data_IF_886252887616
#
_entry.id   IF_886252887616
#
_cell.length_a   1.000
_cell.length_b   1.000
_cell.length_c   1.000
_cell.angle_alpha   90.00
_cell.angle_beta   90.00
_cell.angle_gamma   90.00
#
_symmetry.space_group_name_H-M   'P 1'
#
loop_
_entity.id
_entity.type
_entity.pdbx_description
1 polymer ?
#
# COMPACT_ATOMS: atom_id res chain seq x y z
N UNK A 1 9.54 11.73 -16.46
CA UNK A 1 8.00 10.73 -17.36
C UNK A 1 9.07 9.03 -17.49
N UNK A 2 8.11 8.06 -17.10
CA UNK A 2 8.56 6.95 -17.21
C UNK A 2 8.43 6.22 -18.64
N UNK A 3 8.31 6.64 -19.29
CA UNK A 3 8.17 6.08 -21.05
C UNK A 3 8.78 4.68 -21.07
N UNK A 4 8.33 3.68 -20.53
CA UNK A 4 8.36 2.05 -21.08
C UNK A 4 7.47 1.28 -21.48
N UNK A 5 7.33 1.28 -22.30
CA UNK A 5 6.06 0.19 -23.40
C UNK A 5 6.56 -1.17 -23.62
N UNK A 6 7.82 -1.52 -22.97
CA UNK A 6 7.64 -2.92 -22.65
C UNK A 6 7.44 -3.31 -21.84
N UNK A 7 6.98 -4.50 -21.42
CA UNK A 7 6.28 -5.21 -20.21
C UNK A 7 7.19 -5.33 -19.14
N UNK A 8 7.48 -4.69 -17.98
CA UNK A 8 8.45 -5.16 -17.02
C UNK A 8 8.11 -6.79 -16.49
N UNK A 9 9.06 -7.48 -17.19
CA UNK A 9 8.98 -8.67 -16.73
C UNK A 9 8.99 -9.20 -14.94
N UNK A 10 9.33 -8.38 -14.47
CA UNK A 10 8.97 -8.80 -12.89
C UNK A 10 8.91 -7.50 -12.35
N UNK A 11 8.05 -7.22 -12.08
CA UNK A 11 7.78 -5.99 -10.94
C UNK A 11 6.97 -6.73 -9.41
N UNK A 12 7.77 -7.30 -8.65
CA UNK A 12 7.23 -7.99 -7.31
C UNK A 12 6.18 -6.88 -6.41
N UNK A 13 6.69 -5.88 -6.78
CA UNK A 13 5.94 -4.78 -5.43
C UNK A 13 5.84 -3.50 -6.67
N UNK A 14 4.59 -3.02 -6.00
CA UNK A 14 4.38 -1.21 -6.15
C UNK A 14 4.18 -0.40 -5.03
N UNK A 15 4.66 0.91 -4.96
CA UNK A 15 4.50 1.46 -4.16
C UNK A 15 3.62 2.82 -4.51
N UNK A 16 2.45 3.18 -3.78
CA UNK A 16 1.86 4.43 -3.83
C UNK A 16 2.17 5.26 -2.26
N UNK A 17 2.49 6.57 -2.58
CA UNK A 17 2.27 7.31 -1.53
C UNK A 17 1.76 8.47 -2.28
N UNK A 18 0.69 9.27 -1.21
CA UNK A 18 0.22 10.45 -1.69
C UNK A 18 -1.17 10.83 -0.94
N UNK A 19 -1.91 11.48 -2.12
CA UNK A 19 -3.27 11.85 -1.77
C UNK A 19 -4.06 10.71 -2.13
N UNK A 20 -5.39 10.91 -1.52
CA UNK A 20 -6.48 9.45 -2.58
C UNK A 20 -7.09 10.41 -3.00
N UNK A 21 -6.58 9.90 -4.74
CA UNK A 21 -7.09 10.61 -5.91
C UNK A 21 -8.74 9.67 -6.26
N UNK A 22 -8.66 8.19 -5.92
CA UNK A 22 -9.92 7.85 -6.16
C UNK A 22 -10.84 7.96 -5.00
N UNK A 23 -10.67 9.42 -3.86
CA UNK A 23 -11.69 10.05 -3.57
C UNK A 23 -12.63 11.17 -4.33
N UNK A 24 -11.81 11.83 -5.12
CA UNK A 24 -11.92 12.93 -6.14
C UNK A 24 -12.78 12.30 -7.50
N UNK A 25 -12.31 11.60 -7.84
CA UNK A 25 -12.32 10.77 -8.81
C UNK A 25 -12.73 9.46 -9.08
N UNK A 26 -13.58 8.59 -10.25
CA UNK A 26 -13.25 7.40 -10.61
C UNK A 26 -12.23 7.03 -11.89
N UNK A 27 -11.82 5.77 -11.83
CA UNK A 27 -10.90 5.45 -12.84
C UNK A 27 -11.84 4.76 -13.76
N UNK A 28 -11.03 4.80 -15.54
CA UNK A 28 -12.06 3.62 -16.58
C UNK A 28 -11.78 2.76 -16.09
N UNK A 29 -12.50 1.85 -16.92
CA UNK A 29 -12.46 0.64 -16.72
C UNK A 29 -11.62 -0.33 -17.39
N UNK A 30 -10.42 0.28 -18.30
CA UNK A 30 -9.08 -0.35 -18.43
C UNK A 30 -8.38 -0.04 -18.08
N UNK A 31 -8.02 0.89 -16.68
CA UNK A 31 -7.19 0.92 -15.71
C UNK A 31 -7.42 -0.43 -14.42
N UNK A 32 -8.20 -1.09 -14.51
CA UNK A 32 -8.18 -2.18 -13.64
C UNK A 32 -8.18 -3.39 -14.08
N UNK A 33 -7.55 -3.35 -16.03
CA UNK A 33 -7.44 -4.82 -16.62
C UNK A 33 -6.39 -5.87 -15.87
N UNK A 34 -6.72 -7.04 -15.83
CA UNK A 34 -5.69 -7.81 -14.86
C UNK A 34 -4.35 -7.89 -15.78
N UNK A 35 -3.69 -7.94 -14.94
CA UNK A 35 -1.87 -7.58 -15.63
C UNK A 35 -1.30 -8.65 -15.30
N UNK A 36 -1.84 -10.06 -14.80
CA UNK A 36 -1.30 -11.49 -14.38
C UNK A 36 -1.16 -11.20 -12.66
N UNK A 37 -0.61 -12.62 -12.25
CA UNK A 37 -0.50 -12.39 -10.57
C UNK A 37 0.70 -12.24 -9.73
N UNK A 38 0.64 -12.39 -8.71
CA UNK A 38 2.07 -12.03 -7.79
C UNK A 38 2.76 -11.05 -7.81
N UNK A 39 1.83 -10.10 -8.01
CA UNK A 39 2.56 -8.24 -7.74
C UNK A 39 1.40 -7.92 -6.46
N UNK A 40 2.28 -7.33 -5.68
CA UNK A 40 2.18 -6.60 -4.20
C UNK A 40 1.94 -5.03 -4.20
N UNK A 41 1.25 -4.36 -3.60
CA UNK A 41 0.83 -3.02 -3.92
C UNK A 41 0.91 -2.54 -2.16
N UNK A 42 1.55 -1.66 -2.32
CA UNK A 42 1.75 -1.18 -0.93
C UNK A 42 1.02 0.29 -1.16
N UNK A 43 0.30 0.86 -0.66
CA UNK A 43 -0.61 2.02 -0.82
C UNK A 43 -0.80 3.06 0.37
N UNK A 44 -0.50 3.92 0.51
CA UNK A 44 -0.31 4.53 1.98
C UNK A 44 -1.20 6.45 1.02
N UNK A 45 -2.15 6.32 1.42
CA UNK A 45 -2.81 7.25 1.65
C UNK A 45 -4.12 7.67 2.39
N UNK A 46 -5.34 8.47 2.24
CA UNK A 46 -6.29 8.16 3.63
C UNK A 46 -7.43 7.44 2.81
N UNK A 47 -7.49 6.29 3.31
CA UNK A 47 -8.66 5.10 3.47
C UNK A 47 -8.33 4.23 1.80
N UNK A 48 -7.11 4.25 1.92
CA UNK A 48 -6.68 3.72 0.36
C UNK A 48 -7.45 1.68 0.44
N UNK A 49 -7.20 1.32 1.65
CA UNK A 49 -8.13 -0.35 1.33
C UNK A 49 -9.70 0.33 1.04
N UNK A 50 -10.26 0.72 1.12
CA UNK A 50 -11.57 0.79 0.81
C UNK A 50 -11.42 1.47 -0.61
N UNK A 51 -10.71 2.37 -1.07
CA UNK A 51 -10.92 2.95 -2.50
C UNK A 51 -9.97 2.34 -3.39
N UNK A 52 -8.99 1.59 -3.01
CA UNK A 52 -7.77 0.64 -3.97
C UNK A 52 -8.21 -0.11 -3.87
N UNK A 53 -8.53 -1.40 -2.93
CA UNK A 53 -8.58 -2.56 -2.62
C UNK A 53 -9.20 -3.34 -3.38
N UNK A 54 -10.55 -2.56 -4.29
CA UNK A 54 -11.29 -3.51 -5.23
C UNK A 54 -10.60 -3.31 -6.87
N UNK A 55 -9.83 -2.48 -6.23
CA UNK A 55 -9.37 -2.32 -8.04
C UNK A 55 -7.64 -3.01 -8.26
N UNK A 56 -7.09 -3.26 -7.23
CA UNK A 56 -5.86 -3.77 -6.82
C UNK A 56 -6.02 -5.30 -6.59
N UNK A 57 -7.06 -6.01 -6.69
CA UNK A 57 -7.85 -7.47 -6.75
C UNK A 57 -8.08 -7.30 -7.86
N UNK A 58 -8.82 -6.23 -8.40
CA UNK A 58 -9.00 -6.69 -10.18
C UNK A 58 -8.13 -6.70 -10.76
N UNK A 59 -6.83 -6.39 -11.05
CA UNK A 59 -5.69 -5.91 -11.53
C UNK A 59 -5.00 -7.69 -10.82
N UNK A 60 -5.68 -8.51 -10.07
CA UNK A 60 -4.94 -9.76 -9.84
C UNK A 60 -3.66 -8.96 -8.86
N UNK A 61 -3.39 -7.93 -8.39
CA UNK A 61 -2.41 -7.77 -7.13
C UNK A 61 -2.96 -7.74 -5.99
N UNK A 62 -2.18 -8.40 -4.83
CA UNK A 62 -1.94 -8.26 -3.50
C UNK A 62 -1.41 -7.13 -2.94
N UNK A 63 -2.49 -6.71 -1.92
CA UNK A 63 -2.87 -5.29 -1.30
C UNK A 63 -1.66 -5.72 0.14
N UNK A 64 -0.75 -5.48 0.22
CA UNK A 64 0.42 -5.97 1.29
C UNK A 64 -0.01 -5.24 2.43
N UNK A 65 -0.12 -3.53 1.53
CA UNK A 65 -0.12 -3.06 3.57
C UNK A 65 -0.88 -1.59 2.64
N UNK A 66 -1.96 -1.23 3.47
CA UNK A 66 -3.07 -0.48 2.78
C UNK A 66 -3.43 0.71 4.93
N UNK A 67 -4.39 1.50 4.64
CA UNK A 67 -5.14 1.98 5.34
C UNK A 67 -6.16 2.18 5.60
N UNK A 68 -6.88 2.44 6.61
CA UNK A 68 -8.54 2.38 7.10
C UNK A 68 -8.46 3.84 7.35
N UNK A 69 -7.46 4.74 7.35
CA UNK A 69 -8.33 6.23 7.99
C UNK A 69 -7.65 7.36 7.09
N UNK A 70 -8.32 8.81 7.59
CA UNK A 70 -7.59 9.44 6.88
C UNK A 70 -6.08 9.75 7.63
N UNK A 71 -5.17 9.69 6.89
CA UNK A 71 -3.44 10.02 7.77
C UNK A 71 -2.93 10.51 7.12
N UNK A 72 -1.76 10.63 7.81
CA UNK A 72 -0.26 11.41 6.94
C UNK A 72 0.65 10.38 6.14
N UNK A 73 0.38 10.65 5.00
CA UNK A 73 1.14 9.29 4.16
C UNK A 73 2.65 9.71 4.01
N UNK A 74 3.52 9.75 5.55
CA UNK A 74 4.74 10.36 5.26
C UNK A 74 5.65 9.18 4.56
N UNK A 75 6.81 9.37 3.89
CA UNK A 75 7.72 8.14 3.35
C UNK A 75 8.56 7.84 4.73
N UNK A 76 8.50 8.02 5.87
CA UNK A 76 8.94 7.11 6.67
C UNK A 76 8.44 5.68 6.63
N UNK A 77 7.30 5.87 6.65
CA UNK A 77 6.61 4.31 6.41
C UNK A 77 6.54 3.77 5.89
N UNK A 78 6.54 4.39 4.23
CA UNK A 78 7.40 3.07 3.34
C UNK A 78 8.58 2.82 3.52
N UNK A 79 9.99 3.49 3.80
CA UNK A 79 10.87 3.38 4.05
C UNK A 79 11.01 1.77 4.99
N UNK A 80 10.43 1.92 6.21
CA UNK A 80 10.24 1.15 7.48
C UNK A 80 9.67 -0.35 6.49
N UNK A 81 8.61 -0.07 5.77
CA UNK A 81 7.49 -1.38 5.49
C UNK A 81 8.45 -2.03 4.28
N UNK A 82 9.14 -1.21 3.30
CA UNK A 82 9.73 -1.52 2.48
C UNK A 82 11.10 -2.27 2.87
N UNK A 83 11.60 -2.16 3.74
CA UNK A 83 12.97 -2.74 4.88
C UNK A 83 12.10 -3.88 5.45
N UNK A 84 11.47 -4.12 5.49
CA UNK A 84 10.60 -5.18 6.00
C UNK A 84 10.54 -6.40 5.20
N UNK A 85 9.76 -6.35 3.98
CA UNK A 85 9.70 -6.41 2.36
C UNK A 85 10.96 -7.30 2.02
N UNK A 86 12.08 -5.98 1.61
CA UNK A 86 13.49 -6.59 1.52
C UNK A 86 13.98 -7.58 2.64
N UNK A 87 13.46 -7.91 3.60
CA UNK A 87 13.81 -9.07 4.03
C UNK A 87 13.17 -10.59 4.68
N UNK A 88 12.30 -10.23 3.23
CA UNK A 88 11.21 -11.12 3.54
C UNK A 88 10.50 -11.56 4.34
N UNK A 89 9.83 -10.78 5.50
CA UNK A 89 9.35 -10.63 6.44
C UNK A 89 7.62 -10.72 5.61
N UNK A 90 6.76 -11.52 7.04
CA UNK A 90 5.62 -11.81 6.77
C UNK A 90 4.63 -10.28 6.62
N UNK A 91 3.34 -10.24 6.00
CA UNK A 91 2.30 -9.01 6.14
C UNK A 91 2.55 -8.21 7.84
N UNK A 92 2.18 -9.13 8.34
CA UNK A 92 1.45 -9.09 9.65
C UNK A 92 3.48 -7.49 10.26
N UNK A 93 4.28 -8.66 10.00
CA UNK A 93 5.45 -7.95 10.35
C UNK A 93 5.57 -6.43 10.15
N UNK A 94 5.58 -6.52 8.15
CA UNK A 94 5.42 -5.25 7.57
C UNK A 94 4.51 -4.67 8.08
N UNK A 95 3.43 -4.46 8.69
CA UNK A 95 2.56 -3.89 9.13
C UNK A 95 2.54 -3.53 10.48
N UNK A 96 3.51 -4.19 11.26
CA UNK A 96 4.12 -3.75 12.70
C UNK A 96 5.12 -2.91 12.21
N UNK A 97 6.09 -2.77 11.52
CA UNK A 97 6.76 -1.77 10.88
C UNK A 97 6.58 -0.65 11.00
N UNK A 98 5.43 -0.47 9.82
CA UNK A 98 4.72 0.78 9.24
C UNK A 98 4.02 1.54 10.39
N UNK A 99 3.11 0.57 11.76
CA UNK A 99 3.12 1.26 12.69
C UNK A 99 3.56 1.61 13.54
N UNK A 100 4.84 0.91 14.22
CA UNK A 100 6.04 1.31 14.89
C UNK A 100 6.23 2.80 14.08
N UNK A 101 6.54 3.01 12.82
CA UNK A 101 7.07 4.41 12.19
C UNK A 101 6.22 5.09 12.00
N UNK A 102 4.76 5.34 12.12
CA UNK A 102 3.80 6.20 12.33
C UNK A 102 3.51 6.76 13.49
N UNK A 103 3.66 5.72 14.77
CA UNK A 103 3.55 6.07 16.09
C UNK A 103 4.72 7.04 16.51
N UNK A 104 6.18 6.68 15.87
CA UNK A 104 7.41 7.35 16.54
C UNK A 104 7.01 8.78 15.71
N UNK A 105 6.26 9.06 14.44
CA UNK A 105 6.14 10.35 14.19
C UNK A 105 5.23 11.29 14.61
N UNK A 106 3.86 10.40 14.44
CA UNK A 106 2.95 11.02 15.30
C UNK A 106 2.83 11.24 16.85
N UNK A 107 3.34 10.55 17.82
CA UNK A 107 3.95 10.31 19.04
C UNK A 107 2.38 9.98 19.84
N UNK A 108 1.99 9.29 19.32
CA UNK A 108 1.02 8.08 19.67
C UNK A 108 1.62 6.38 20.03
N UNK A 109 0.96 5.67 20.88
CA UNK A 109 1.02 4.52 20.59
C UNK A 109 1.32 3.53 19.36
N UNK A 110 1.90 2.45 19.77
CA UNK A 110 2.30 1.48 18.46
C UNK A 110 0.31 0.90 18.56
N UNK A 111 0.06 0.35 19.47
CA UNK A 111 -1.49 0.12 19.60
C UNK A 111 -2.45 0.93 18.71
N UNK A 112 -2.71 2.50 18.58
CA UNK A 112 -3.20 3.14 18.13
C UNK A 112 -2.78 3.55 16.69
N UNK A 113 -1.34 4.00 16.23
CA UNK A 113 -0.78 3.80 15.08
C UNK A 113 -1.45 2.31 14.20
N UNK A 114 -1.56 1.08 15.03
CA UNK A 114 -1.33 0.16 14.13
C UNK A 114 -3.01 0.23 13.92
N UNK A 115 -3.92 0.76 13.90
CA UNK A 115 -5.47 0.78 13.66
C UNK A 115 -5.04 2.10 12.34
N UNK A 116 -4.07 2.51 12.16
CA UNK A 116 -4.48 2.68 10.90
C UNK A 116 -4.01 2.09 9.65
N UNK A 117 -3.78 0.91 9.53
CA UNK A 117 -3.01 0.21 8.55
C UNK A 117 -4.46 -0.85 8.82
N UNK A 118 -4.55 -1.37 7.27
CA UNK A 118 -5.85 -2.69 7.28
C UNK A 118 -4.98 -4.24 7.92
N UNK A 119 -5.47 -4.66 8.32
CA UNK A 119 -5.68 -6.30 9.02
C UNK A 119 -4.72 -7.11 7.34
N UNK A 120 -3.79 -7.48 7.61
CA UNK A 120 -3.72 -8.12 6.80
C UNK A 120 -4.54 -9.56 6.50
N UNK A 121 -4.74 -9.93 5.36
CA UNK A 121 -5.83 -10.71 4.76
C UNK A 121 -5.20 -12.31 5.03
N UNK A 122 -6.32 -12.99 5.60
CA UNK A 122 -6.35 -14.27 6.38
C UNK A 122 -5.46 -15.12 5.48
#
# INVERSE_FOLDING_TARGET
MLTSSEPVDHCPLVAYIGHDGLMDFSLPAEATAQRGLGRQAIVLCCISERYFGPHLSAAGATPLLTTTQLMYPGGFILRDALAGWTRGESPVQIRQRAAAAYARNQGISVKAASGVFAAPAK
#
